data_IF_838862692931
#
_entry.id   IF_838862692931
#
_cell.length_a   1.000
_cell.length_b   1.000
_cell.length_c   1.000
_cell.angle_alpha   90.00
_cell.angle_beta   90.00
_cell.angle_gamma   90.00
#
_symmetry.space_group_name_H-M   'P 1'
#
loop_
_entity.id
_entity.type
_entity.pdbx_description
1 polymer ?
#
# COMPACT_ATOMS: atom_id res chain seq x y z
N UNK A 1 18.50 -20.89 -30.40
CA UNK A 1 17.17 -20.85 -29.89
C UNK A 1 16.90 -19.50 -29.11
N UNK A 2 16.05 -18.44 -30.01
CA UNK A 2 16.05 -17.35 -29.29
C UNK A 2 15.45 -17.66 -27.98
N UNK A 3 16.00 -16.89 -26.92
CA UNK A 3 15.09 -17.02 -26.07
C UNK A 3 14.42 -15.95 -26.01
N UNK A 4 12.51 -16.93 -25.56
CA UNK A 4 11.36 -16.02 -24.96
C UNK A 4 11.10 -15.70 -24.24
N UNK A 5 12.26 -14.18 -23.93
CA UNK A 5 12.67 -13.91 -22.29
C UNK A 5 12.68 -12.57 -22.20
N UNK A 6 12.09 -11.77 -21.35
CA UNK A 6 12.92 -10.35 -21.25
C UNK A 6 13.41 -10.03 -19.46
N UNK A 7 14.69 -9.54 -19.58
CA UNK A 7 15.14 -9.36 -18.52
C UNK A 7 14.75 -7.85 -18.22
N UNK A 8 14.83 -7.91 -16.64
CA UNK A 8 14.19 -6.06 -16.24
C UNK A 8 15.84 -6.19 -15.67
N UNK A 9 16.99 -5.05 -15.10
CA UNK A 9 17.39 -5.09 -14.04
C UNK A 9 16.74 -3.95 -12.85
N UNK A 10 16.49 -4.28 -12.01
CA UNK A 10 15.81 -3.61 -10.78
C UNK A 10 16.43 -2.24 -10.58
N UNK A 11 15.42 -1.07 -10.10
CA UNK A 11 16.69 0.22 -9.54
C UNK A 11 17.08 -0.30 -7.93
N UNK A 12 17.83 0.47 -7.68
CA UNK A 12 18.86 0.78 -6.18
C UNK A 12 18.03 -0.21 -5.05
N UNK A 13 18.30 -0.42 -4.30
CA UNK A 13 17.54 -0.89 -2.95
C UNK A 13 17.35 -0.01 -2.17
N UNK A 14 15.92 -0.22 -1.23
CA UNK A 14 15.49 1.10 -0.68
C UNK A 14 14.80 2.11 -1.33
N UNK A 15 15.26 2.10 -3.01
CA UNK A 15 13.99 3.23 -4.08
C UNK A 15 13.09 2.86 -3.75
N UNK A 16 12.39 3.69 -3.66
CA UNK A 16 10.47 3.78 -4.20
C UNK A 16 10.46 3.59 -5.71
N UNK A 17 11.25 3.60 -6.48
CA UNK A 17 10.96 2.88 -8.21
C UNK A 17 11.56 1.61 -8.18
N UNK A 18 12.36 0.75 -7.00
CA UNK A 18 12.02 -0.49 -6.91
C UNK A 18 10.93 -0.58 -6.37
N UNK A 19 10.36 -0.53 -5.20
CA UNK A 19 8.86 -1.22 -4.62
C UNK A 19 8.31 -1.19 -5.39
N UNK A 20 8.01 0.46 -6.25
CA UNK A 20 7.02 0.25 -7.75
C UNK A 20 7.22 -0.41 -8.83
N UNK A 21 7.86 -0.95 -9.09
CA UNK A 21 8.53 -1.63 -10.25
C UNK A 21 8.03 -3.33 -9.55
N UNK A 22 8.68 -3.61 -8.32
CA UNK A 22 7.97 -5.03 -7.93
C UNK A 22 6.44 -5.07 -7.45
N UNK A 23 5.57 -4.04 -6.94
CA UNK A 23 4.72 -4.50 -7.41
C UNK A 23 4.25 -5.15 -9.13
N UNK A 24 4.20 -3.67 -9.79
CA UNK A 24 4.13 -4.08 -10.77
C UNK A 24 4.25 -5.19 -11.64
N UNK A 25 5.73 -6.07 -11.18
CA UNK A 25 5.88 -7.68 -11.61
C UNK A 25 5.18 -8.15 -10.78
N UNK A 26 5.00 -8.12 -9.33
CA UNK A 26 4.28 -9.11 -8.65
C UNK A 26 2.86 -8.90 -9.12
N UNK A 27 2.06 -7.87 -9.41
CA UNK A 27 0.71 -8.24 -10.20
C UNK A 27 0.89 -9.21 -11.78
N UNK A 28 1.78 -8.48 -12.59
CA UNK A 28 2.39 -9.47 -13.32
C UNK A 28 2.49 -10.65 -13.63
N UNK A 29 3.08 -11.21 -12.45
CA UNK A 29 3.04 -12.45 -12.23
C UNK A 29 1.83 -13.64 -11.55
N UNK A 30 0.61 -12.72 -11.15
CA UNK A 30 -0.48 -13.77 -11.07
C UNK A 30 -0.84 -14.23 -12.69
N UNK A 31 -0.21 -13.71 -13.59
CA UNK A 31 -1.28 -14.55 -14.72
C UNK A 31 -0.43 -15.88 -14.77
N UNK A 32 -1.19 -16.94 -15.55
CA UNK A 32 -0.75 -18.29 -15.63
C UNK A 32 0.70 -18.45 -16.75
N UNK A 33 0.19 -17.20 -17.90
CA UNK A 33 1.32 -17.30 -19.01
C UNK A 33 2.53 -17.05 -18.76
N UNK A 34 2.69 -16.27 -17.65
CA UNK A 34 4.12 -15.78 -17.41
C UNK A 34 4.62 -16.43 -16.50
N UNK A 35 5.85 -16.82 -16.46
CA UNK A 35 6.79 -17.27 -15.68
C UNK A 35 7.90 -16.27 -14.58
N UNK A 36 8.55 -15.88 -13.77
CA UNK A 36 9.18 -15.05 -13.45
C UNK A 36 10.21 -15.68 -12.48
N UNK A 37 11.11 -15.16 -12.57
CA UNK A 37 12.39 -15.62 -11.83
C UNK A 37 13.47 -14.16 -11.55
N UNK A 38 13.53 -14.21 -9.95
CA UNK A 38 13.62 -13.03 -9.67
C UNK A 38 15.04 -13.25 -8.71
N UNK A 39 16.41 -13.42 -9.42
CA UNK A 39 17.82 -13.16 -8.65
C UNK A 39 18.47 -11.48 -8.46
N UNK A 40 18.99 -11.56 -7.37
CA UNK A 40 19.55 -10.21 -6.78
C UNK A 40 18.74 -9.42 -6.94
N UNK A 41 19.13 -8.54 -8.16
CA UNK A 41 19.36 -7.04 -8.96
C UNK A 41 18.36 -7.47 -10.29
N UNK A 42 17.89 -8.58 -10.85
CA UNK A 42 17.50 -8.73 -12.13
C UNK A 42 16.09 -9.66 -11.64
N UNK A 43 14.90 -9.35 -12.73
CA UNK A 43 14.03 -10.12 -12.92
C UNK A 43 13.99 -10.78 -14.63
N UNK A 44 13.64 -11.91 -14.82
CA UNK A 44 13.55 -12.74 -16.12
C UNK A 44 11.99 -12.77 -15.80
N UNK A 45 11.20 -12.28 -16.58
CA UNK A 45 10.35 -12.66 -17.65
C UNK A 45 10.31 -13.56 -18.30
N UNK A 46 9.32 -14.74 -18.65
CA UNK A 46 9.28 -15.47 -19.53
C UNK A 46 8.35 -15.93 -19.76
N UNK A 47 7.44 -16.26 -21.32
CA UNK A 47 6.54 -16.78 -21.44
C UNK A 47 6.66 -18.19 -22.70
N UNK A 48 5.91 -18.37 -23.66
CA UNK A 48 5.07 -19.38 -24.24
C UNK A 48 5.82 -18.51 -25.42
N UNK A 49 5.90 -17.35 -26.14
CA UNK A 49 6.13 -16.66 -27.11
C UNK A 49 6.65 -14.94 -26.24
N UNK A 50 7.10 -14.47 -27.07
CA UNK A 50 7.34 -12.60 -27.02
C UNK A 50 5.97 -12.03 -27.67
N UNK A 51 5.26 -12.56 -27.99
CA UNK A 51 3.91 -12.01 -28.35
C UNK A 51 2.93 -12.05 -27.19
N UNK A 52 2.81 -13.29 -27.01
CA UNK A 52 2.43 -13.42 -25.75
C UNK A 52 2.63 -12.72 -24.18
N UNK A 53 3.81 -12.45 -24.10
CA UNK A 53 4.89 -12.17 -23.14
C UNK A 53 4.34 -10.45 -23.23
N UNK A 54 3.76 -9.66 -24.40
CA UNK A 54 3.90 -8.58 -24.92
C UNK A 54 2.72 -8.38 -25.14
N UNK A 55 1.63 -8.95 -24.95
CA UNK A 55 0.22 -9.15 -24.48
C UNK A 55 -0.17 -8.83 -23.29
N UNK A 56 0.16 -9.66 -22.56
CA UNK A 56 -0.20 -10.26 -20.96
C UNK A 56 0.56 -9.12 -20.76
N UNK A 57 1.77 -8.00 -20.73
CA UNK A 57 2.13 -6.91 -20.17
C UNK A 57 1.04 -5.63 -20.70
N UNK A 58 0.87 -5.29 -21.66
CA UNK A 58 0.11 -4.79 -22.21
C UNK A 58 -1.51 -4.61 -21.31
N UNK A 59 -2.37 -5.78 -21.61
CA UNK A 59 -3.28 -6.17 -20.49
C UNK A 59 -3.06 -6.27 -19.25
N UNK A 60 -2.12 -6.44 -18.49
CA UNK A 60 -2.06 -6.07 -17.09
C UNK A 60 -1.87 -4.49 -17.32
N UNK A 61 -1.19 -3.68 -17.83
CA UNK A 61 -0.66 -2.33 -17.52
C UNK A 61 -2.24 -1.69 -17.88
N UNK A 62 -3.11 -2.18 -18.82
CA UNK A 62 -4.66 -1.45 -19.00
C UNK A 62 -5.76 -2.24 -17.66
N UNK A 63 -5.06 -3.01 -17.67
CA UNK A 63 -6.06 -4.03 -16.13
C UNK A 63 -5.74 -3.07 -15.14
N UNK A 64 -4.81 -2.13 -14.69
CA UNK A 64 -3.72 -1.51 -13.61
C UNK A 64 -4.39 -0.23 -13.45
N UNK A 65 -4.58 0.01 -14.62
CA UNK A 65 -5.19 1.62 -15.20
C UNK A 65 -7.17 1.47 -15.06
N UNK A 66 -7.64 0.25 -15.59
CA UNK A 66 -8.69 -0.15 -14.99
C UNK A 66 -9.33 0.08 -13.53
N UNK A 67 -8.10 -0.57 -12.85
CA UNK A 67 -8.17 -0.18 -11.15
C UNK A 67 -8.26 0.62 -11.00
N UNK A 68 -7.43 1.28 -10.56
CA UNK A 68 -7.25 3.07 -10.81
C UNK A 68 -8.38 3.62 -10.86
N UNK A 69 -8.64 3.86 -12.21
CA UNK A 69 -10.10 4.14 -12.31
C UNK A 69 -11.51 3.69 -11.13
N UNK A 70 -11.31 2.83 -10.93
CA UNK A 70 -11.84 1.99 -9.98
C UNK A 70 -11.96 2.85 -8.26
N UNK A 71 -11.27 2.66 -7.72
CA UNK A 71 -10.47 3.28 -7.22
C UNK A 71 -10.59 4.52 -6.59
N UNK A 72 -10.53 5.70 -7.88
CA UNK A 72 -11.08 6.80 -8.13
C UNK A 72 -12.66 6.94 -7.67
N UNK A 73 -13.34 6.27 -8.96
CA UNK A 73 -14.63 6.64 -9.20
C UNK A 73 -15.71 5.81 -7.74
N UNK A 74 -15.52 4.43 -7.95
CA UNK A 74 -16.47 4.02 -7.22
C UNK A 74 -15.54 3.63 -5.65
N UNK A 75 -14.65 3.57 -5.46
CA UNK A 75 -13.54 3.68 -3.67
C UNK A 75 -13.64 5.16 -3.08
N UNK A 76 -13.93 6.19 -3.76
CA UNK A 76 -13.73 7.79 -4.04
C UNK A 76 -12.31 7.94 -3.01
N UNK A 77 -11.57 7.36 -4.00
CA UNK A 77 -10.19 7.49 -3.37
C UNK A 77 -9.56 8.96 -3.57
N UNK A 78 -9.53 9.66 -2.80
CA UNK A 78 -8.49 11.08 -3.07
C UNK A 78 -7.74 11.28 -3.69
N UNK A 79 -7.80 11.84 -4.86
CA UNK A 79 -6.68 12.32 -5.97
C UNK A 79 -5.92 13.80 -5.47
N UNK A 80 -4.31 13.80 -5.86
CA UNK A 80 -3.69 14.94 -5.72
C UNK A 80 -3.54 15.11 -6.86
N UNK A 81 -3.94 16.85 -7.24
CA UNK A 81 -3.10 17.97 -8.29
C UNK A 81 -2.03 17.70 -9.21
N UNK A 82 -2.13 17.42 -10.13
CA UNK A 82 -0.13 17.39 -11.14
C UNK A 82 0.38 18.64 -10.53
N UNK A 83 1.33 18.21 -10.07
CA UNK A 83 2.42 19.28 -10.02
C UNK A 83 2.79 20.19 -11.05
N UNK A 84 2.69 21.40 -11.19
CA UNK A 84 3.46 22.44 -12.25
C UNK A 84 4.59 21.89 -13.42
N UNK A 85 5.50 21.30 -12.64
CA UNK A 85 6.49 20.97 -13.89
C UNK A 85 6.21 19.61 -14.07
N UNK A 86 5.40 19.07 -13.93
CA UNK A 86 5.49 17.56 -14.21
C UNK A 86 4.02 17.61 -16.22
N UNK A 87 3.51 18.86 -15.64
CA UNK A 87 2.31 19.06 -16.79
C UNK A 87 3.00 18.34 -18.31
N UNK A 88 4.04 19.65 -18.71
CA UNK A 88 4.85 18.77 -19.57
C UNK A 88 5.31 17.39 -20.19
N UNK A 89 5.27 16.94 -19.15
CA UNK A 89 5.92 15.54 -19.46
C UNK A 89 4.69 14.19 -19.14
N UNK A 90 3.87 14.65 -18.81
CA UNK A 90 2.79 14.10 -18.44
C UNK A 90 1.75 14.22 -20.08
N UNK A 91 1.81 14.89 -20.87
CA UNK A 91 0.87 15.91 -21.74
C UNK A 91 2.12 15.24 -22.90
N UNK A 92 3.19 14.57 -23.10
CA UNK A 92 4.11 13.76 -23.46
C UNK A 92 3.88 12.46 -23.93
N UNK A 93 3.51 12.25 -22.60
CA UNK A 93 3.58 10.47 -21.97
C UNK A 93 2.34 10.15 -22.60
N UNK A 94 1.26 10.62 -22.29
CA UNK A 94 -0.40 10.55 -22.75
C UNK A 94 -0.13 11.02 -24.28
N UNK A 95 0.36 11.64 -24.57
CA UNK A 95 -0.08 12.12 -26.60
C UNK A 95 -1.34 13.13 -26.24
N UNK A 96 -0.90 13.86 -25.56
CA UNK A 96 -2.73 15.11 -24.89
C UNK A 96 -2.10 16.07 -24.48
N UNK A 97 -2.64 17.47 -24.34
CA UNK A 97 -2.42 18.19 -23.38
C UNK A 97 -2.97 17.74 -22.07
N UNK A 98 -2.15 17.65 -20.83
CA UNK A 98 -2.57 17.99 -19.21
C UNK A 98 -2.86 19.53 -18.88
N UNK A 99 -4.10 19.63 -18.67
CA UNK A 99 -4.62 21.42 -18.28
C UNK A 99 -3.90 21.69 -16.97
N UNK A 100 -4.42 22.57 -16.11
CA UNK A 100 -4.37 23.07 -15.07
C UNK A 100 -5.10 22.71 -14.38
N UNK A 101 -5.00 22.28 -13.13
CA UNK A 101 -5.56 21.51 -12.06
C UNK A 101 -6.06 20.18 -12.71
N UNK A 102 -5.32 19.43 -13.81
CA UNK A 102 -5.80 18.44 -13.59
C UNK A 102 -5.40 17.04 -12.39
N UNK A 103 -5.80 16.23 -12.08
CA UNK A 103 -5.53 15.07 -10.83
C UNK A 103 -4.05 14.24 -11.50
N UNK A 104 -3.49 13.36 -10.46
CA UNK A 104 -2.36 13.17 -10.86
C UNK A 104 -2.79 11.87 -11.23
N UNK A 105 -3.98 11.24 -10.51
CA UNK A 105 -4.02 9.57 -10.86
C UNK A 105 -4.94 9.22 -11.59
N UNK A 106 -5.88 10.44 -12.31
CA UNK A 106 -6.72 10.35 -13.37
C UNK A 106 -5.63 10.81 -14.79
N UNK A 107 -4.70 11.40 -14.75
CA UNK A 107 -3.68 11.40 -15.86
C UNK A 107 -2.96 10.33 -15.95
N UNK A 108 -2.62 9.29 -14.65
CA UNK A 108 -2.04 8.13 -14.98
C UNK A 108 -2.49 7.11 -15.43
N UNK A 109 -4.43 6.76 -14.87
CA UNK A 109 -4.91 5.99 -15.56
C UNK A 109 -5.21 5.61 -16.86
N UNK A 110 -5.69 7.25 -17.10
CA UNK A 110 -5.57 7.30 -18.23
C UNK A 110 -4.19 7.18 -19.47
N UNK A 111 -2.96 7.59 -18.63
CA UNK A 111 -2.02 7.15 -20.05
C UNK A 111 -1.96 5.51 -19.87
N UNK A 112 -1.79 4.72 -18.53
CA UNK A 112 -2.03 3.31 -18.41
C UNK A 112 -3.33 3.11 -19.57
N UNK A 113 -4.21 3.13 -19.54
CA UNK A 113 -5.21 2.72 -21.19
C UNK A 113 -5.05 3.02 -22.40
N UNK A 114 -4.07 3.98 -22.23
CA UNK A 114 -3.98 4.15 -23.81
C UNK A 114 -2.38 3.63 -23.86
N UNK A 115 -1.52 3.38 -23.48
CA UNK A 115 -0.25 2.32 -23.00
C UNK A 115 -0.57 1.49 -24.59
N UNK A 116 0.76 0.94 -25.62
CA UNK A 116 0.40 -0.03 -25.85
C UNK A 116 2.00 -0.06 -26.25
N UNK A 117 2.70 -1.35 -25.26
CA UNK A 117 4.39 -0.78 -25.43
C UNK A 117 4.54 -1.95 -26.96
N UNK A 118 5.81 -1.87 -27.29
CA UNK A 118 6.30 -2.61 -28.34
C UNK A 118 7.88 -4.20 -27.69
N UNK A 119 7.68 -4.72 -28.46
CA UNK A 119 9.15 -5.40 -27.94
C UNK A 119 10.36 -4.61 -27.70
N UNK A 120 10.61 -3.78 -28.25
CA UNK A 120 11.85 -3.05 -27.96
C UNK A 120 11.39 -1.93 -27.21
N UNK A 121 10.45 -1.38 -26.95
CA UNK A 121 9.92 -0.33 -25.40
C UNK A 121 10.33 -1.37 -24.49
N UNK A 122 9.88 -2.25 -24.57
CA UNK A 122 10.22 -3.28 -22.86
C UNK A 122 11.51 -3.85 -23.21
N UNK A 123 12.56 -4.31 -23.72
CA UNK A 123 13.70 -3.91 -23.86
C UNK A 123 14.50 -3.37 -23.25
N UNK A 124 14.23 -2.02 -23.07
CA UNK A 124 14.56 -0.74 -22.20
C UNK A 124 14.68 -1.31 -20.52
N UNK A 125 13.73 -2.04 -20.13
CA UNK A 125 13.95 -2.40 -18.75
C UNK A 125 15.11 -3.72 -17.89
N UNK A 126 15.76 -3.74 -19.09
CA UNK A 126 16.91 -4.53 -18.87
C UNK A 126 17.85 -3.68 -18.43
N UNK A 127 17.92 -2.46 -18.53
CA UNK A 127 19.12 -1.62 -18.39
C UNK A 127 18.80 -0.30 -17.25
N UNK A 128 19.38 -0.25 -16.44
CA UNK A 128 19.81 0.36 -15.27
C UNK A 128 21.55 0.87 -14.82
N UNK A 129 21.46 1.94 -14.92
CA UNK A 129 22.69 2.59 -14.85
C UNK A 129 22.95 3.25 -13.72
N UNK A 130 23.93 3.85 -12.58
CA UNK A 130 24.00 4.38 -11.70
C UNK A 130 25.47 5.18 -11.85
N UNK A 131 25.13 6.43 -11.66
CA UNK A 131 26.23 7.15 -12.19
C UNK A 131 26.52 8.52 -11.00
N UNK A 132 27.61 9.03 -10.86
CA UNK A 132 28.16 9.98 -10.30
C UNK A 132 28.69 11.15 -11.16
N UNK A 133 27.45 12.22 -11.25
CA UNK A 133 27.46 13.44 -12.16
C UNK A 133 27.47 15.15 -11.43
N UNK A 134 28.49 15.55 -11.68
CA UNK A 134 28.12 16.81 -10.66
C UNK A 134 27.84 16.60 -9.53
N UNK A 135 28.75 15.89 -8.33
CA UNK A 135 28.39 15.90 -7.02
C UNK A 135 27.03 15.16 -6.84
N UNK A 136 26.19 15.01 -8.20
CA UNK A 136 24.87 13.84 -7.40
C UNK A 136 24.67 12.83 -7.88
N UNK A 137 24.15 11.86 -7.04
CA UNK A 137 23.71 10.56 -7.81
C UNK A 137 23.12 10.45 -9.03
N UNK A 138 23.29 10.28 -10.12
CA UNK A 138 22.15 10.03 -11.27
C UNK A 138 21.29 8.13 -11.37
N UNK A 139 20.24 8.25 -11.52
CA UNK A 139 20.04 6.73 -11.66
C UNK A 139 19.26 7.24 -13.42
N UNK A 140 19.67 6.19 -13.54
CA UNK A 140 18.94 6.23 -15.58
C UNK A 140 18.45 4.86 -14.93
N UNK A 141 16.83 4.88 -15.33
CA UNK A 141 16.44 4.02 -16.09
C UNK A 141 15.55 3.28 -17.24
N UNK A 142 16.63 2.81 -18.03
CA UNK A 142 16.65 2.75 -19.68
C UNK A 142 17.78 3.28 -20.34
N UNK A 143 18.06 3.42 -21.44
CA UNK A 143 19.26 3.30 -22.16
C UNK A 143 19.21 4.79 -22.01
N UNK A 144 20.43 5.58 -22.14
CA UNK A 144 21.06 6.56 -22.29
C UNK A 144 20.79 7.26 -23.83
N UNK A 145 20.68 6.29 -24.52
CA UNK A 145 20.13 6.10 -26.11
C UNK A 145 18.93 7.38 -26.72
N UNK A 146 18.18 6.98 -25.51
CA UNK A 146 16.36 7.42 -25.87
C UNK A 146 16.11 8.37 -25.11
N UNK A 147 15.25 9.16 -25.27
CA UNK A 147 14.56 10.14 -24.52
C UNK A 147 14.61 10.18 -23.22
N UNK A 148 15.27 10.32 -22.16
CA UNK A 148 15.09 10.62 -20.51
C UNK A 148 14.27 11.73 -20.39
N UNK A 149 13.25 11.08 -19.31
CA UNK A 149 12.42 11.80 -18.51
C UNK A 149 12.82 12.25 -17.08
N UNK A 150 12.62 13.29 -16.38
CA UNK A 150 12.60 13.40 -14.68
C UNK A 150 11.66 12.42 -14.46
N UNK A 151 11.17 11.96 -13.25
CA UNK A 151 10.40 11.40 -12.67
C UNK A 151 9.04 12.64 -12.37
N UNK A 152 8.09 11.91 -12.28
CA UNK A 152 7.15 12.68 -11.85
C UNK A 152 6.90 13.06 -10.24
N UNK A 153 7.04 14.42 -9.67
CA UNK A 153 6.90 14.41 -7.92
C UNK A 153 6.60 13.48 -7.16
N UNK A 154 5.17 12.78 -7.62
CA UNK A 154 4.90 12.00 -6.36
C UNK A 154 5.81 10.99 -7.13
N UNK A 155 6.25 10.26 -7.22
CA UNK A 155 7.42 9.14 -7.55
C UNK A 155 8.73 9.31 -6.80
N UNK A 156 9.49 10.52 -6.50
CA UNK A 156 10.22 11.00 -6.17
C UNK A 156 10.49 11.59 -4.85
N UNK A 157 10.23 10.50 -4.28
CA UNK A 157 9.94 10.95 -2.58
C UNK A 157 11.38 10.72 -1.92
N UNK A 158 12.66 10.10 -2.35
CA UNK A 158 13.90 10.22 -1.76
C UNK A 158 14.86 11.34 -1.86
N UNK A 159 14.55 12.17 -2.83
CA UNK A 159 15.16 13.37 -2.93
C UNK A 159 15.43 14.67 -1.65
N UNK A 160 14.50 14.07 -0.81
CA UNK A 160 14.52 15.43 0.15
C UNK A 160 15.03 13.99 1.63
N UNK A 161 15.55 12.72 1.68
CA UNK A 161 15.96 11.93 2.50
C UNK A 161 17.13 11.90 2.25
N UNK A 162 17.45 12.74 1.47
CA UNK A 162 19.50 12.32 1.18
C UNK A 162 20.23 12.45 2.57
N UNK A 163 19.66 12.77 3.76
CA UNK A 163 20.76 12.99 4.73
C UNK A 163 20.92 12.04 5.47
N UNK A 164 20.02 10.76 5.81
CA UNK A 164 20.33 9.80 6.59
C UNK A 164 20.04 8.30 5.67
N UNK A 165 21.04 7.39 6.03
CA UNK A 165 20.93 5.80 5.30
C UNK A 165 20.68 5.65 4.31
N UNK A 166 20.55 6.39 2.68
CA UNK A 166 19.69 5.65 2.11
C UNK A 166 21.05 5.64 1.02
N UNK A 167 20.97 4.23 0.27
CA UNK A 167 22.23 3.33 -0.05
C UNK A 167 23.33 3.21 0.69
N UNK A 168 24.00 2.10 0.96
CA UNK A 168 25.27 1.92 1.89
C UNK A 168 26.31 2.72 1.68
N UNK A 169 26.55 4.00 1.81
CA UNK A 169 27.81 4.90 1.62
C UNK A 169 27.51 6.04 0.45
N UNK A 170 26.60 5.63 0.30
CA UNK A 170 25.99 7.13 -0.48
C UNK A 170 25.12 8.09 -0.10
N UNK A 171 25.34 8.28 1.28
CA UNK A 171 23.64 9.75 1.96
C UNK A 171 24.90 10.33 1.91
N UNK A 172 24.23 11.51 1.83
CA UNK A 172 24.21 12.95 1.88
C UNK A 172 24.13 13.79 0.67
N UNK A 173 24.15 13.08 -0.54
CA UNK A 173 24.26 13.29 -1.67
C UNK A 173 22.83 13.50 -2.78
N UNK A 174 22.24 14.36 -3.38
CA UNK A 174 21.31 15.04 -4.09
C UNK A 174 20.99 14.02 -5.19
N UNK A 175 19.78 12.95 -4.80
CA UNK A 175 19.41 12.07 -5.98
C UNK A 175 18.60 12.52 -7.20
N UNK A 176 19.12 12.14 -8.31
CA UNK A 176 18.35 12.25 -9.77
C UNK A 176 17.86 11.17 -10.40
N UNK A 177 16.48 10.89 -10.48
CA UNK A 177 16.39 9.75 -10.95
C UNK A 177 15.82 10.17 -12.56
N UNK A 178 16.14 9.42 -13.53
CA UNK A 178 15.40 10.00 -14.75
C UNK A 178 15.19 8.55 -15.55
N UNK A 179 14.11 8.68 -16.20
CA UNK A 179 13.72 6.90 -17.16
C UNK A 179 13.03 7.33 -18.55
N UNK A 180 13.52 6.26 -19.08
CA UNK A 180 12.40 6.38 -20.44
C UNK A 180 11.34 5.80 -20.50
N UNK A 181 10.41 6.55 -21.65
CA UNK A 181 8.40 6.20 -21.55
C UNK A 181 8.75 4.97 -21.19
N UNK A 182 9.08 3.81 -21.40
CA UNK A 182 8.34 2.28 -21.03
C UNK A 182 8.63 2.39 -19.48
N UNK A 183 10.09 2.51 -18.45
CA UNK A 183 10.29 2.40 -17.76
C UNK A 183 8.80 3.68 -16.93
N UNK A 184 8.84 4.74 -17.45
CA UNK A 184 7.93 5.53 -16.64
C UNK A 184 6.29 4.76 -16.70
N UNK A 185 6.14 4.07 -17.43
CA UNK A 185 5.11 3.91 -17.54
C UNK A 185 4.60 2.34 -16.95
N UNK A 186 6.12 1.79 -16.60
CA UNK A 186 5.67 1.23 -15.54
C UNK A 186 5.92 1.19 -13.76
N UNK A 187 6.65 2.34 -13.90
CA UNK A 187 6.28 3.05 -12.48
C UNK A 187 5.16 3.59 -12.09
N UNK A 188 4.54 4.43 -13.23
CA UNK A 188 2.63 4.87 -13.38
C UNK A 188 2.00 4.00 -12.58
N UNK A 189 2.32 2.45 -13.22
CA UNK A 189 1.36 1.06 -13.13
C UNK A 189 1.93 0.67 -11.53
N UNK A 190 2.71 0.66 -11.43
CA UNK A 190 3.32 0.31 -9.96
C UNK A 190 2.85 1.27 -9.18
N UNK A 191 2.76 2.49 -9.09
CA UNK A 191 2.33 3.83 -8.44
C UNK A 191 0.37 3.17 -8.40
N UNK A 192 -0.01 3.08 -9.62
CA UNK A 192 -2.25 2.77 -9.38
C UNK A 192 -1.80 1.44 -8.41
N UNK A 193 -1.00 0.34 -8.66
CA UNK A 193 -1.08 -0.35 -7.31
C UNK A 193 -1.21 -0.09 -5.84
N UNK A 194 0.15 0.71 -5.70
CA UNK A 194 0.57 1.48 -3.95
C UNK A 194 -0.30 2.41 -3.69
N UNK A 195 -1.01 3.10 -4.67
CA UNK A 195 -1.76 4.32 -4.17
C UNK A 195 -2.73 4.51 -3.24
N UNK A 196 -2.45 4.40 -2.07
CA UNK A 196 -3.71 4.81 -1.26
C UNK A 196 -4.36 5.37 -0.41
N UNK A 197 -4.51 7.04 -1.33
CA UNK A 197 -5.26 7.61 -1.32
C UNK A 197 -4.34 9.38 -0.44
N UNK A 198 -5.03 10.13 -0.09
CA UNK A 198 -4.81 11.52 1.09
C UNK A 198 -5.46 11.53 2.13
N UNK A 199 -4.64 11.39 2.93
CA UNK A 199 -5.19 11.92 4.50
C UNK A 199 -4.70 12.99 5.48
N UNK A 200 -4.73 14.39 5.36
CA UNK A 200 -4.54 15.26 6.44
C UNK A 200 -2.93 15.82 5.64
N UNK A 201 -2.77 16.16 3.91
CA UNK A 201 -2.08 16.15 3.12
C UNK A 201 -1.05 15.42 3.14
N UNK A 202 -1.07 13.98 3.50
CA UNK A 202 -0.13 12.89 3.69
C UNK A 202 -0.59 11.99 2.44
N UNK A 203 0.05 11.94 1.39
CA UNK A 203 0.11 10.58 0.55
C UNK A 203 0.03 9.48 1.47
N UNK A 204 -0.45 8.17 1.08
CA UNK A 204 -0.34 6.72 1.57
C UNK A 204 0.19 5.98 0.40
N UNK A 205 1.34 5.32 0.05
CA UNK A 205 1.42 4.33 -0.25
C UNK A 205 1.76 3.03 0.10
N UNK A 206 1.27 1.77 -0.53
CA UNK A 206 1.61 0.34 0.34
C UNK A 206 2.18 -0.31 -0.51
N UNK A 207 3.07 -1.65 -0.13
CA UNK A 207 3.83 -1.79 -1.19
C UNK A 207 3.87 -3.50 -0.43
N UNK A 208 3.86 -4.22 -1.51
CA UNK A 208 4.19 -5.36 -0.79
C UNK A 208 5.81 -6.01 -0.53
N UNK A 209 6.01 -6.05 0.76
CA UNK A 209 7.26 -6.43 0.97
C UNK A 209 8.60 -7.06 0.16
N UNK A 210 9.66 -6.80 -0.54
CA UNK A 210 10.17 -7.70 -1.41
C UNK A 210 10.66 -8.96 -0.99
N UNK A 211 11.00 -9.08 0.58
CA UNK A 211 11.08 -10.57 0.78
C UNK A 211 9.64 -11.48 0.52
N UNK A 212 8.20 -11.03 0.80
CA UNK A 212 7.40 -11.41 0.11
C UNK A 212 7.17 -11.80 -1.38
N UNK A 213 6.80 -10.57 -1.67
CA UNK A 213 7.41 -10.99 -3.51
C UNK A 213 8.22 -11.77 -3.47
N UNK A 214 9.47 -12.00 -3.49
CA UNK A 214 10.62 -13.15 -3.85
C UNK A 214 10.19 -14.60 -2.96
N UNK A 215 9.62 -14.53 -1.89
CA UNK A 215 9.13 -15.99 -1.40
C UNK A 215 7.65 -16.21 -1.88
N UNK A 216 6.58 -15.61 -2.67
CA UNK A 216 6.16 -16.07 -3.16
C UNK A 216 5.35 -15.75 -4.71
N UNK A 217 6.39 -15.57 -4.92
CA UNK A 217 6.63 -15.12 -7.27
C UNK A 217 6.72 -16.63 -7.39
N UNK A 218 7.13 -17.56 -7.17
CA UNK A 218 7.06 -19.49 -7.52
C UNK A 218 5.13 -20.38 -7.32
N UNK A 219 4.48 -19.38 -6.21
CA UNK A 219 3.44 -19.63 -5.54
C UNK A 219 2.47 -19.12 -6.19
N UNK A 220 1.75 -19.01 -7.47
CA UNK A 220 0.62 -17.97 -8.14
C UNK A 220 -0.54 -17.53 -7.25
N UNK A 221 -0.99 -19.20 -6.24
CA UNK A 221 -1.93 -19.30 -5.72
C UNK A 221 -1.63 -18.14 -4.73
N UNK A 222 -0.38 -17.96 -3.94
CA UNK A 222 -0.06 -17.10 -2.51
C UNK A 222 -0.20 -15.67 -3.05
N UNK A 223 0.69 -15.85 -4.34
CA UNK A 223 1.20 -14.41 -4.78
C UNK A 223 -0.67 -13.93 -5.31
N UNK A 224 -1.65 -14.45 -5.71
CA UNK A 224 -2.68 -13.98 -5.80
C UNK A 224 -3.44 -13.49 -4.90
N UNK A 225 -2.99 -14.07 -3.31
CA UNK A 225 -3.66 -13.76 -2.20
C UNK A 225 -2.46 -12.00 -1.66
N UNK A 226 -1.99 -11.77 -2.18
CA UNK A 226 -0.95 -10.25 -2.18
C UNK A 226 -2.14 -9.39 -2.92
N UNK A 227 -1.72 -9.26 -4.31
CA UNK A 227 -2.00 -8.77 -5.35
C UNK A 227 -3.30 -8.79 -6.29
N UNK A 228 -3.89 -9.76 -5.92
CA UNK A 228 -5.11 -10.02 -7.14
C UNK A 228 -6.30 -8.28 -6.80
N UNK A 229 -6.45 -7.94 -8.06
CA UNK A 229 -7.18 -6.69 -7.82
C UNK A 229 -8.82 -7.12 -7.21
N UNK A 230 -9.07 -8.40 -7.30
CA UNK A 230 -10.68 -8.21 -6.45
C UNK A 230 -10.24 -8.45 -4.51
N UNK A 231 -9.56 -9.63 -4.63
CA UNK A 231 -9.33 -9.84 -2.87
C UNK A 231 -8.07 -9.67 -2.77
N UNK A 232 -7.23 -9.49 -3.35
CA UNK A 232 -5.65 -9.21 -2.74
C UNK A 232 -5.45 -7.99 -1.55
N UNK A 233 -5.16 -8.73 -0.25
CA UNK A 233 -4.23 -8.19 0.84
C UNK A 233 -3.83 -6.49 0.18
N UNK A 234 -2.69 -6.46 -0.96
CA UNK A 234 -2.46 -4.71 -0.88
C UNK A 234 -3.69 -3.91 -1.39
N UNK A 235 -4.55 -4.57 -2.48
CA UNK A 235 -5.20 -3.78 -3.33
C UNK A 235 -6.54 -3.40 -1.81
N UNK A 236 -6.65 -4.97 -1.40
CA UNK A 236 -7.40 -4.09 -0.30
C UNK A 236 -7.23 -3.29 0.81
N UNK A 237 -6.10 -3.03 1.13
CA UNK A 237 -5.85 -1.75 2.17
C UNK A 237 -5.38 -0.55 1.26
N UNK A 238 -5.11 -0.36 0.02
CA UNK A 238 -5.29 1.05 -0.95
C UNK A 238 -6.30 1.21 -0.87
N UNK A 239 -7.52 0.53 -1.17
CA UNK A 239 -8.78 1.07 -1.32
C UNK A 239 -9.39 1.53 0.16
N UNK A 240 -8.80 1.57 1.33
CA UNK A 240 -9.45 1.67 2.54
C UNK A 240 -9.63 3.79 2.83
N UNK A 241 -8.70 4.26 2.12
CA UNK A 241 -8.79 6.09 2.17
C UNK A 241 -9.09 6.07 3.72
N UNK A 242 -8.27 5.83 4.80
CA UNK A 242 -8.19 5.75 5.97
C UNK A 242 -6.41 6.82 6.56
N UNK A 243 -6.54 7.51 7.48
CA UNK A 243 -5.48 8.19 7.95
C UNK A 243 -4.63 7.03 8.22
N UNK A 244 -3.17 6.62 7.76
CA UNK A 244 -2.73 5.44 8.58
C UNK A 244 -1.44 6.00 10.16
N UNK A 245 -2.44 7.02 10.72
CA UNK A 245 -1.26 7.57 12.07
C UNK A 245 -2.67 7.28 13.18
N UNK A 246 -2.24 7.29 14.31
CA UNK A 246 -1.45 6.36 14.90
C UNK A 246 -1.08 5.21 14.69
N UNK A 247 0.42 4.81 14.32
CA UNK A 247 0.56 3.33 13.26
C UNK A 247 -0.25 1.58 13.65
N UNK A 248 -0.27 2.53 15.41
CA UNK A 248 -1.32 0.77 16.20
C UNK A 248 -2.51 0.75 16.14
N UNK A 249 -2.82 1.77 15.89
CA UNK A 249 -4.56 2.19 15.68
C UNK A 249 -4.67 1.56 14.05
N UNK A 250 -3.79 1.99 13.22
CA UNK A 250 -4.28 1.50 11.89
C UNK A 250 -4.07 0.12 11.33
N UNK A 251 -2.63 -0.28 12.16
CA UNK A 251 -2.92 -2.06 12.48
C UNK A 251 -3.89 -2.72 12.92
N UNK A 252 -4.33 -2.39 13.76
CA UNK A 252 -5.74 -2.78 14.54
C UNK A 252 -6.95 -2.71 13.48
N UNK A 253 -7.16 -1.45 12.77
CA UNK A 253 -7.92 -1.39 11.80
C UNK A 253 -7.95 -2.00 10.51
N UNK A 254 -6.71 -2.10 10.42
CA UNK A 254 -6.46 -2.73 9.37
C UNK A 254 -6.94 -4.74 10.13
N UNK A 255 -6.45 -4.99 10.33
CA UNK A 255 -6.45 -6.45 10.60
C UNK A 255 -7.94 -7.03 11.06
N UNK A 256 -9.02 -5.57 11.92
CA UNK A 256 -10.08 -6.26 12.44
C UNK A 256 -11.17 -6.11 11.12
N UNK A 257 -10.81 -5.03 10.37
CA UNK A 257 -11.24 -4.69 9.05
C UNK A 257 -11.33 -5.75 7.58
N UNK A 258 -9.57 -6.55 7.82
CA UNK A 258 -9.63 -7.48 7.22
C UNK A 258 -10.26 -8.91 7.52
N UNK A 259 -10.45 -9.31 9.04
CA UNK A 259 -11.33 -10.76 9.36
C UNK A 259 -12.73 -9.99 9.05
N UNK A 260 -13.24 -8.83 8.92
CA UNK A 260 -14.76 -8.72 8.56
C UNK A 260 -14.87 -8.45 7.15
N UNK A 261 -13.75 -8.22 6.11
CA UNK A 261 -14.26 -8.40 5.20
C UNK A 261 -14.32 -9.87 4.38
N UNK A 262 -13.60 -10.78 4.97
CA UNK A 262 -12.79 -12.02 4.79
C UNK A 262 -13.77 -13.25 5.43
N UNK A 263 -15.00 -12.73 6.04
CA UNK A 263 -15.68 -13.42 6.81
C UNK A 263 -16.26 -14.66 6.13
N UNK A 264 -16.31 -14.14 4.65
CA UNK A 264 -17.46 -16.02 4.31
C UNK A 264 -16.35 -16.80 3.73
N UNK A 265 -16.92 -18.17 3.29
CA UNK A 265 -16.48 -19.26 2.95
C UNK A 265 -15.25 -19.16 2.42
N UNK A 266 -15.33 -18.68 1.15
CA UNK A 266 -14.15 -18.93 0.39
C UNK A 266 -13.17 -17.64 0.38
N UNK A 267 -13.58 -16.52 1.24
CA UNK A 267 -12.14 -15.50 1.36
C UNK A 267 -11.77 -16.08 2.27
N UNK A 268 -12.45 -16.74 4.02
CA UNK A 268 -11.59 -17.51 4.48
C UNK A 268 -10.21 -18.34 4.22
N UNK A 269 -10.79 -18.81 3.51
CA UNK A 269 -9.83 -19.89 3.20
C UNK A 269 -8.38 -18.96 2.60
N UNK A 270 -8.92 -18.05 1.52
CA UNK A 270 -7.93 -17.38 0.93
C UNK A 270 -6.83 -16.32 2.19
N UNK A 271 -8.14 -16.09 3.32
CA UNK A 271 -7.41 -15.77 4.76
C UNK A 271 -6.48 -16.56 5.44
N UNK A 272 -7.15 -17.92 5.46
CA UNK A 272 -5.93 -18.65 6.44
C UNK A 272 -4.79 -19.08 5.04
N UNK A 273 -5.11 -19.22 3.84
CA UNK A 273 -3.83 -18.99 2.51
C UNK A 273 -2.76 -17.90 3.00
N UNK A 274 -3.05 -16.99 3.53
CA UNK A 274 -2.18 -16.14 3.80
C UNK A 274 -1.85 -15.91 4.99
N UNK A 275 -2.27 -16.13 6.04
CA UNK A 275 -1.61 -16.87 7.61
C UNK A 275 -0.97 -17.81 7.73
N UNK A 276 -1.08 -18.82 6.44
CA UNK A 276 -0.14 -20.07 6.92
C UNK A 276 1.34 -19.69 5.48
N UNK A 277 0.83 -18.92 4.94
CA UNK A 277 2.08 -18.65 4.43
C UNK A 277 2.45 -17.11 4.61
N UNK A 278 2.40 -16.39 5.90
CA UNK A 278 3.15 -15.24 6.68
C UNK A 278 2.97 -14.08 5.85
N UNK A 279 1.87 -14.14 4.71
CA UNK A 279 2.72 -12.70 3.73
C UNK A 279 1.09 -11.46 4.10
N UNK A 280 0.74 -11.68 5.27
CA UNK A 280 0.35 -10.60 5.81
C UNK A 280 0.96 -9.44 6.34
N UNK A 281 1.72 -9.34 5.08
CA UNK A 281 2.75 -8.10 5.48
C UNK A 281 2.89 -6.41 4.84
N UNK A 282 3.01 -5.67 4.73
CA UNK A 282 3.43 -4.67 3.94
C UNK A 282 4.22 -3.21 4.57
N UNK A 283 4.52 -3.15 3.64
CA UNK A 283 5.25 -1.66 3.49
C UNK A 283 4.78 -0.31 3.16
N UNK A 284 4.80 0.66 4.20
CA UNK A 284 3.97 2.02 4.00
C UNK A 284 4.90 2.91 3.83
N UNK A 285 4.95 3.96 2.74
CA UNK A 285 5.48 4.90 2.85
C UNK A 285 4.31 6.29 2.65
N UNK A 286 4.76 7.51 4.03
CA UNK A 286 3.87 8.09 4.26
C UNK A 286 4.35 9.23 3.83
N UNK A 287 4.33 10.01 2.74
CA UNK A 287 4.67 11.46 2.14
C UNK A 287 3.84 12.47 2.36
N UNK A 288 4.21 13.38 2.95
CA UNK A 288 3.56 15.25 3.18
C UNK A 288 3.60 15.90 1.52
N UNK A 289 2.98 16.43 1.54
CA UNK A 289 2.41 17.14 0.08
C UNK A 289 2.36 18.53 0.86
N UNK A 290 2.82 19.27 0.66
CA UNK A 290 2.80 21.16 0.72
C UNK A 290 2.56 21.48 -0.65
N UNK A 291 1.93 21.12 -1.47
CA UNK A 291 1.92 21.75 -3.07
C UNK A 291 2.83 22.12 -3.59
N UNK A 292 3.92 22.29 -3.28
CA UNK A 292 4.96 22.01 -4.21
C UNK A 292 6.39 21.35 -3.51
N UNK A 293 6.14 20.86 -2.48
CA UNK A 293 7.30 19.37 -1.71
C UNK A 293 7.00 18.53 -1.63
N UNK A 294 6.98 17.23 -2.10
CA UNK A 294 6.89 15.89 -1.71
C UNK A 294 7.91 15.66 -0.47
N UNK A 295 7.61 15.28 0.82
CA UNK A 295 8.32 15.01 1.52
C UNK A 295 8.20 13.74 2.30
N UNK A 296 9.04 12.81 2.17
CA UNK A 296 8.89 11.51 3.09
C UNK A 296 8.48 11.54 4.53
N UNK A 297 7.61 11.61 5.27
CA UNK A 297 7.13 11.71 6.43
C UNK A 297 8.03 10.53 7.51
N UNK A 298 7.49 8.95 6.98
CA UNK A 298 8.11 7.92 7.75
C UNK A 298 7.52 7.33 6.91
N UNK A 299 8.45 6.07 6.76
CA UNK A 299 8.49 4.66 6.20
C UNK A 299 8.08 3.40 7.55
N UNK A 300 7.66 2.10 7.24
CA UNK A 300 7.10 1.50 8.40
C UNK A 300 6.66 0.01 7.82
N UNK A 301 7.39 -0.52 7.78
CA UNK A 301 6.37 -1.84 7.68
C UNK A 301 5.58 -2.56 8.88
N UNK A 302 4.36 -3.13 8.24
CA UNK A 302 3.58 -3.55 9.15
C UNK A 302 3.34 -4.93 8.97
N UNK A 303 2.99 -5.98 10.20
CA UNK A 303 3.20 -7.12 10.52
C UNK A 303 1.37 -7.34 10.66
N UNK A 304 0.62 -7.99 9.98
CA UNK A 304 -0.78 -8.40 10.55
C UNK A 304 -0.75 -9.56 11.15
N UNK A 305 0.01 -10.52 10.82
CA UNK A 305 -0.17 -11.89 11.24
C UNK A 305 -1.03 -12.32 12.30
N UNK A 306 0.08 -11.89 13.03
CA UNK A 306 -0.42 -12.20 14.93
C UNK A 306 -1.43 -11.78 15.22
N UNK A 307 -1.67 -10.65 14.71
CA UNK A 307 -2.97 -10.12 15.17
C UNK A 307 -4.20 -10.57 14.72
N UNK A 308 -4.03 -11.35 13.08
CA UNK A 308 -5.06 -11.57 12.48
C UNK A 308 -5.69 -13.14 13.30
N UNK A 309 -4.32 -13.86 12.96
CA UNK A 309 -4.40 -14.71 13.60
C UNK A 309 -5.25 -15.10 15.14
N UNK A 310 -5.28 -14.29 15.72
CA UNK A 310 -5.96 -14.17 17.57
C UNK A 310 -7.04 -13.30 16.45
N UNK A 311 -7.57 -12.73 16.42
CA UNK A 311 -9.18 -11.98 15.95
C UNK A 311 -9.92 -12.73 15.06
N UNK A 312 -9.36 -13.85 14.30
CA UNK A 312 -9.91 -14.28 13.20
C UNK A 312 -11.20 -15.18 13.45
N UNK A 313 -11.24 -15.81 15.46
CA UNK A 313 -12.41 -16.44 15.78
C UNK A 313 -13.65 -15.75 16.64
N UNK A 314 -13.20 -14.73 16.52
CA UNK A 314 -13.99 -13.29 17.33
C UNK A 314 -15.37 -12.76 16.29
N UNK A 315 -16.29 -12.68 17.49
CA UNK A 315 -17.38 -12.64 16.74
C UNK A 315 -17.65 -11.11 16.50
N UNK A 316 -18.55 -11.57 14.72
CA UNK A 316 -18.60 -10.38 14.22
C UNK A 316 -19.06 -8.76 14.98
N UNK A 317 -19.41 -8.83 15.79
CA UNK A 317 -19.86 -7.84 17.10
C UNK A 317 -18.51 -7.23 17.10
N UNK A 318 -17.12 -8.42 17.80
CA UNK A 318 -16.05 -7.44 18.70
C UNK A 318 -15.49 -7.33 17.12
N UNK A 319 -15.27 -7.72 16.36
CA UNK A 319 -14.54 -7.36 15.24
C UNK A 319 -14.90 -5.73 15.08
N UNK A 320 -16.12 -5.72 14.78
CA UNK A 320 -16.93 -4.58 14.54
C UNK A 320 -16.22 -3.17 15.32
N UNK A 321 -16.40 -3.74 16.59
CA UNK A 321 -15.88 -2.68 18.00
C UNK A 321 -14.74 -2.67 17.79
N UNK A 322 -13.63 -3.70 17.52
CA UNK A 322 -12.01 -3.00 17.21
C UNK A 322 -12.24 -2.32 15.95
N UNK A 323 -12.47 -2.86 15.22
CA UNK A 323 -12.39 -1.75 14.15
C UNK A 323 -13.09 -0.35 14.12
N UNK A 324 -13.79 0.20 14.75
CA UNK A 324 -14.53 1.24 14.87
C UNK A 324 -13.92 1.97 15.94
N UNK A 325 -13.23 1.40 17.45
CA UNK A 325 -12.34 2.23 18.19
C UNK A 325 -11.53 2.79 18.02
N UNK A 326 -10.31 1.60 16.66
CA UNK A 326 -9.47 2.13 16.02
C UNK A 326 -9.55 3.04 14.98
N UNK A 327 -10.79 2.69 14.30
CA UNK A 327 -11.13 3.96 13.09
C UNK A 327 -11.20 5.62 14.18
N UNK A 328 -11.71 5.37 14.75
CA UNK A 328 -12.34 6.45 15.30
C UNK A 328 -11.00 7.20 15.96
N UNK A 329 -9.87 6.01 16.52
CA UNK A 329 -8.44 7.32 16.81
C UNK A 329 -8.19 7.91 16.00
N UNK A 330 -8.15 6.86 14.38
CA UNK A 330 -7.55 8.11 13.42
C UNK A 330 -8.09 8.71 12.79
N UNK A 331 -9.25 9.28 13.57
CA UNK A 331 -9.89 10.82 13.23
C UNK A 331 -10.24 11.62 14.04
N UNK A 332 -10.05 10.93 15.30
CA UNK A 332 -10.21 12.04 16.44
C UNK A 332 -8.82 12.31 17.21
N UNK A 333 -7.88 12.91 16.57
CA UNK A 333 -6.50 13.19 16.51
C UNK A 333 -6.55 14.49 16.67
N UNK A 334 -7.51 15.41 16.41
CA UNK A 334 -7.98 16.83 16.04
C UNK A 334 -8.50 17.28 17.86
N UNK A 335 -8.93 16.06 18.11
CA UNK A 335 -9.51 16.17 19.91
C UNK A 335 -8.62 15.81 20.96
N UNK A 336 -7.79 16.71 21.17
CA UNK A 336 -6.23 15.92 22.14
C UNK A 336 -6.97 14.84 23.83
N UNK A 337 -8.39 15.23 23.92
CA UNK A 337 -9.05 14.31 24.95
C UNK A 337 -9.38 13.19 24.70
N UNK A 338 -9.80 13.02 23.41
CA UNK A 338 -10.30 11.69 23.19
C UNK A 338 -9.60 11.22 22.26
N UNK A 339 -8.40 11.89 21.44
CA UNK A 339 -7.48 11.22 20.94
C UNK A 339 -6.44 10.25 22.45
N UNK A 340 -6.28 11.30 23.51
CA UNK A 340 -5.56 10.67 24.13
C UNK A 340 -6.46 8.95 25.08
N UNK A 341 -7.53 9.42 24.70
CA UNK A 341 -8.28 7.64 25.41
C UNK A 341 -8.25 7.00 24.37
N UNK A 342 -8.13 6.96 23.17
CA UNK A 342 -8.62 6.03 22.01
C UNK A 342 -7.05 5.41 21.43
N UNK A 343 -6.12 6.30 21.65
CA UNK A 343 -4.65 5.91 21.54
C UNK A 343 -4.29 4.60 22.77
N UNK A 344 -4.98 5.24 24.20
CA UNK A 344 -4.09 4.70 25.20
C UNK A 344 -4.94 2.96 25.08
N UNK A 345 -6.24 3.36 24.41
CA UNK A 345 -6.65 2.08 24.53
C UNK A 345 -6.39 0.86 23.20
N UNK A 346 -6.22 1.51 22.08
CA UNK A 346 -5.51 0.77 20.74
C UNK A 346 -4.14 0.37 21.37
N UNK A 347 -3.00 1.30 22.20
CA UNK A 347 -1.77 0.54 22.28
C UNK A 347 -2.14 -0.64 23.56
N UNK A 348 -3.16 -0.74 24.59
CA UNK A 348 -3.30 -1.87 25.33
C UNK A 348 -3.69 -3.04 24.40
N UNK A 349 -4.56 -2.45 23.66
CA UNK A 349 -5.45 -3.88 22.73
C UNK A 349 -4.15 -4.44 21.81
N UNK A 350 -3.47 -3.47 21.23
CA UNK A 350 -2.38 -4.41 20.57
C UNK A 350 -1.39 -4.92 21.13
N UNK A 351 -0.51 -4.48 22.47
CA UNK A 351 0.30 -4.68 22.81
C UNK A 351 -0.43 -6.40 23.88
N UNK A 352 -1.92 -6.59 24.01
CA UNK A 352 -2.42 -7.95 24.07
C UNK A 352 -2.29 -8.71 23.05
N UNK A 353 -2.59 -8.30 22.66
CA UNK A 353 -2.85 -9.21 21.39
C UNK A 353 -1.78 -10.01 20.65
N UNK A 354 -0.46 -8.95 20.97
CA UNK A 354 0.77 -9.33 19.96
C UNK A 354 1.80 -10.06 21.34
N UNK A 355 0.84 -10.33 22.71
CA UNK A 355 1.24 -11.04 23.66
C UNK A 355 2.34 -9.84 24.65
N UNK A 356 2.37 -9.27 24.51
CA UNK A 356 3.46 -7.97 25.27
C UNK A 356 2.73 -7.54 26.63
N UNK A 357 1.46 -7.40 26.22
CA UNK A 357 0.94 -7.03 27.41
C UNK A 357 -0.87 -7.50 28.21
N UNK A 358 -1.54 -6.99 29.32
CA UNK A 358 -2.29 -7.74 29.38
C UNK A 358 -4.02 -7.48 28.93
N UNK A 359 -4.33 -8.74 28.19
CA UNK A 359 -6.25 -8.36 27.51
C UNK A 359 -7.15 -7.62 28.97
N UNK A 360 -6.55 -7.93 30.04
CA UNK A 360 -7.69 -8.03 31.46
C UNK A 360 -7.47 -6.37 31.56
N UNK A 361 -6.22 -6.01 31.56
CA UNK A 361 -5.93 -4.38 31.77
C UNK A 361 -6.21 -3.65 30.76
N UNK A 362 -6.08 -3.85 29.13
CA UNK A 362 -7.00 -3.46 27.92
C UNK A 362 -8.59 -3.73 27.99
N UNK A 363 -9.22 -4.64 28.21
CA UNK A 363 -10.75 -4.23 28.66
C UNK A 363 -11.08 -3.74 30.17
N UNK A 364 -10.21 -3.52 30.81
CA UNK A 364 -10.61 -2.92 32.18
C UNK A 364 -10.19 -1.19 32.44
N UNK A 365 -9.75 -1.40 31.25
CA UNK A 365 -9.33 0.51 30.84
C UNK A 365 -10.54 0.90 29.52
N UNK A 366 -10.98 -0.01 28.72
CA UNK A 366 -12.10 0.41 27.72
C UNK A 366 -13.65 0.38 28.91
N UNK A 367 -13.64 -0.78 29.73
CA UNK A 367 -14.79 -0.37 30.76
C UNK A 367 -14.64 0.68 31.45
N UNK A 368 -13.74 1.32 32.17
CA UNK A 368 -13.80 2.21 32.58
C UNK A 368 -13.81 3.68 32.07
N UNK A 369 -12.56 3.97 31.25
CA UNK A 369 -12.32 5.18 30.53
C UNK A 369 -13.25 5.75 29.57
N UNK A 370 -13.37 4.36 28.52
CA UNK A 370 -14.33 4.56 27.23
C UNK A 370 -14.99 4.48 27.32
N UNK A 371 -15.61 3.53 28.36
CA UNK A 371 -17.26 3.10 28.28
C UNK A 371 -17.88 4.72 28.98
N UNK A 372 -17.67 5.08 30.23
CA UNK A 372 -17.60 6.45 30.65
C UNK A 372 -17.61 7.51 29.61
N UNK A 373 -16.94 7.28 28.63
CA UNK A 373 -16.55 8.90 27.99
C UNK A 373 -17.49 8.86 26.91
N UNK A 374 -18.12 7.46 26.63
CA UNK A 374 -19.27 7.39 25.23
C UNK A 374 -20.06 7.42 26.02
N UNK A 375 -20.55 7.55 27.06
CA UNK A 375 -21.94 7.40 27.53
C UNK A 375 -22.44 9.42 27.87
N UNK A 376 -21.15 9.86 28.35
CA UNK A 376 -21.05 11.36 28.46
C UNK A 376 -21.63 11.82 27.35
N UNK A 377 -20.69 11.30 26.25
CA UNK A 377 -20.79 11.87 24.82
C UNK A 377 -22.73 11.70 24.17
N UNK A 378 -23.35 10.66 24.35
CA UNK A 378 -24.14 9.98 24.71
C UNK A 378 -25.59 10.75 25.51
N UNK A 379 -25.22 10.83 26.42
CA UNK A 379 -25.97 11.64 27.40
C UNK A 379 -26.18 13.48 26.75
N UNK A 380 -25.22 13.86 26.56
CA UNK A 380 -24.51 15.42 25.66
C UNK A 380 -25.81 15.45 24.72
N UNK A 381 -26.06 14.70 23.69
CA UNK A 381 -26.61 14.41 22.51
C UNK A 381 -28.22 13.92 23.13
N UNK A 382 -28.76 13.69 24.22
CA UNK A 382 -29.89 13.38 24.51
C UNK A 382 -29.96 11.96 24.49
N UNK A 383 -29.14 10.66 24.20
CA UNK A 383 -29.47 9.56 23.59
C UNK A 383 -29.57 8.84 24.64
N UNK A 384 -30.42 9.19 26.29
CA UNK A 384 -30.04 7.73 26.74
C UNK A 384 -30.57 6.52 26.73
N UNK A 385 -31.14 5.90 25.63
CA UNK A 385 -31.76 4.61 24.87
C UNK A 385 -30.26 3.66 24.49
N UNK A 386 -29.76 4.69 23.60
CA UNK A 386 -28.12 4.26 23.20
C UNK A 386 -27.24 3.75 23.75
N UNK A 387 -26.94 4.57 25.16
CA UNK A 387 -26.00 4.68 26.42
C UNK A 387 -26.22 3.25 27.03
N UNK A 388 -27.58 2.82 27.14
CA UNK A 388 -27.97 2.12 27.98
C UNK A 388 -27.76 0.39 26.93
N UNK A 389 -27.86 0.73 26.17
CA UNK A 389 -27.90 -0.49 24.94
C UNK A 389 -25.68 -0.90 24.96
N UNK A 390 -25.33 0.24 24.48
CA UNK A 390 -23.76 0.17 24.59
C UNK A 390 -23.43 -0.50 25.68
N UNK A 391 -23.26 0.11 26.89
CA UNK A 391 -22.76 -1.11 28.00
C UNK A 391 -23.47 -2.76 28.10
N UNK A 392 -24.97 -2.78 27.99
CA UNK A 392 -25.16 -3.67 27.16
C UNK A 392 -24.29 -4.60 26.19
N UNK A 393 -24.06 -4.02 25.39
CA UNK A 393 -22.61 -5.07 24.25
C UNK A 393 -21.49 -4.94 24.70
N UNK A 394 -21.01 -3.65 25.05
CA UNK A 394 -19.30 -4.21 25.85
C UNK A 394 -19.30 -4.93 26.58
N UNK A 395 -20.22 -5.76 27.26
CA UNK A 395 -20.11 -6.70 28.67
C UNK A 395 -20.03 -8.06 27.31
N UNK A 396 -21.11 -7.93 26.58
CA UNK A 396 -20.92 -9.43 25.17
C UNK A 396 -19.64 -9.41 24.84
N UNK A 397 -19.34 -7.99 24.34
CA UNK A 397 -17.89 -8.18 23.22
C UNK A 397 -16.45 -8.61 24.75
N UNK A 398 -16.54 -8.07 25.75
CA UNK A 398 -15.37 -8.34 26.70
C UNK A 398 -15.63 -10.12 27.13
N UNK A 399 -17.02 -10.28 27.19
CA UNK A 399 -17.31 -11.89 27.45
C UNK A 399 -16.44 -12.94 25.67
N UNK A 400 -16.83 -12.22 25.14
CA UNK A 400 -15.91 -12.42 23.12
C UNK A 400 -14.29 -12.93 23.17
N UNK A 401 -14.05 -11.77 23.72
CA UNK A 401 -12.33 -11.48 24.21
C UNK A 401 -11.72 -12.37 24.69
N UNK A 402 -12.85 -12.53 26.25
CA UNK A 402 -12.52 -13.31 27.44
C UNK A 402 -12.09 -14.72 26.92
N UNK A 403 -12.97 -15.02 26.62
CA UNK A 403 -13.16 -16.83 26.78
C UNK A 403 -12.23 -17.33 25.44
N UNK A 404 -11.96 -16.42 24.30
CA UNK A 404 -11.35 -16.76 23.25
C UNK A 404 -9.97 -16.69 22.83
N UNK A 405 -9.37 -15.34 23.63
CA UNK A 405 -8.13 -15.28 23.81
C UNK A 405 -7.42 -15.19 24.83
N UNK A 406 -7.76 -15.75 25.62
CA UNK A 406 -7.59 -16.14 27.31
C UNK A 406 -7.08 -17.38 27.17
N UNK A 407 -7.55 -18.20 26.37
CA UNK A 407 -7.94 -19.57 26.68
C UNK A 407 -6.68 -20.59 25.37
N UNK A 408 -6.47 -19.27 24.66
CA UNK A 408 -5.48 -19.50 23.19
C UNK A 408 -4.24 -18.89 23.99
#
# INVERSE_FOLDING_TARGET
MSSNNVKLTLPPEGTTARNLALNFICRLSIDPSISVEISENTVTLSSISLDELLSTVNGTIKAIGKELENKILLKKLRDLPVHKNDYKLLSEILGSKVGKGSRFSDVTQRILLNTNLTLEDISEWSKVTTQLKGGKIQILLGSSLRKNYPLPQPLLTERFEASHMFMHGLGGRSIKIRATKPWLIMLLAGFALSYGGIADNVIHYIYAPEEVVRGSIENKEVLATVMDESNGFIPFITCLNVPSTPRVAYILYLASQLVLEYSGRELLDMLETMIENRVLTFEAHRVRFDGNTFTMVEKFSGDLYQIVSKIINLNRETLQWLRNVSKRCLFVKYDPSLYTIYVNLCNLLYNALVGSGSLIDALYYAGRVVLEKELSLLEAQGKAVEAKKYGKKLRRIFQDMLTKLIAT
#
